data_IF_302189316719
#
_entry.id   IF_302189316719
#
_cell.length_a   1.000
_cell.length_b   1.000
_cell.length_c   1.000
_cell.angle_alpha   90.00
_cell.angle_beta   90.00
_cell.angle_gamma   90.00
#
_symmetry.space_group_name_H-M   'P 1'
#
loop_
_entity.id
_entity.type
_entity.pdbx_description
1 polymer ?
#
# COMPACT_ATOMS: atom_id res chain seq x y z
N UNK A 1 -13.34 1.10 -13.58
CA UNK A 1 -13.31 0.02 -12.72
C UNK A 1 -11.40 -0.75 -12.97
N UNK A 2 -11.07 -0.59 -12.20
CA UNK A 2 -9.81 -0.97 -11.94
C UNK A 2 -9.30 -2.19 -11.48
N UNK A 3 -8.91 -3.62 -11.95
CA UNK A 3 -8.46 -4.67 -11.78
C UNK A 3 -7.16 -4.71 -11.63
N UNK A 4 -7.19 -6.30 -10.35
CA UNK A 4 -6.06 -6.34 -9.95
C UNK A 4 -5.16 -7.42 -10.37
N UNK A 5 -3.76 -7.06 -11.47
CA UNK A 5 -3.64 -8.06 -11.94
C UNK A 5 -3.29 -9.61 -11.68
N UNK A 6 -2.76 -9.54 -10.04
CA UNK A 6 -2.61 -10.56 -9.05
C UNK A 6 -4.07 -11.65 -8.72
N UNK A 7 -4.92 -11.37 -8.88
CA UNK A 7 -6.44 -11.33 -7.94
C UNK A 7 -7.60 -11.01 -9.42
N UNK A 8 -7.84 -10.47 -9.75
CA UNK A 8 -8.70 -10.21 -10.14
C UNK A 8 -9.92 -9.36 -9.71
N UNK A 9 -9.61 -8.62 -8.52
CA UNK A 9 -10.35 -8.35 -7.20
C UNK A 9 -10.43 -6.52 -8.04
N UNK A 10 -11.56 -6.53 -8.27
CA UNK A 10 -11.94 -4.96 -8.56
C UNK A 10 -12.26 -4.09 -7.13
N UNK A 11 -11.86 -2.71 -7.93
CA UNK A 11 -11.55 -1.53 -7.61
C UNK A 11 -12.07 -0.44 -7.85
N UNK A 12 -12.53 0.75 -7.77
CA UNK A 12 -13.07 1.61 -7.87
C UNK A 12 -12.08 3.25 -8.58
N UNK A 13 -11.29 2.78 -7.68
CA UNK A 13 -10.22 4.40 -7.66
C UNK A 13 -8.59 3.52 -8.35
N UNK A 14 -7.88 3.98 -9.18
CA UNK A 14 -6.31 3.55 -8.96
C UNK A 14 -5.49 3.81 -8.08
N UNK A 15 -5.80 4.83 -7.22
CA UNK A 15 -4.93 4.39 -6.15
C UNK A 15 -4.99 3.44 -5.11
N UNK A 16 -6.52 2.95 -5.09
CA UNK A 16 -7.21 1.94 -4.17
C UNK A 16 -6.36 0.76 -4.34
N UNK A 17 -6.40 0.67 -6.13
CA UNK A 17 -5.49 -0.59 -7.01
C UNK A 17 -3.93 -0.60 -6.47
N UNK A 18 -3.58 0.33 -6.77
CA UNK A 18 -2.09 0.36 -6.77
C UNK A 18 -1.82 0.21 -4.91
N UNK A 19 -2.71 0.80 -3.95
CA UNK A 19 -2.12 0.21 -2.28
C UNK A 19 -2.45 -1.46 -2.22
N UNK A 20 -3.46 -2.03 -3.15
CA UNK A 20 -3.57 -3.15 -2.97
C UNK A 20 -2.43 -3.95 -3.45
N UNK A 21 -1.81 -3.88 -4.55
CA UNK A 21 -0.88 -4.55 -4.99
C UNK A 21 0.25 -4.24 -4.28
N UNK A 22 0.28 -3.77 -3.59
CA UNK A 22 1.57 -3.97 -2.32
C UNK A 22 1.23 -4.71 -1.38
N UNK A 23 0.04 -5.76 -1.52
CA UNK A 23 -0.46 -6.77 -0.46
C UNK A 23 0.57 -7.89 -1.14
N UNK A 24 0.45 -7.72 -2.85
CA UNK A 24 1.43 -9.29 -3.38
C UNK A 24 2.51 -8.68 -3.21
N UNK A 25 3.05 -7.75 -3.63
CA UNK A 25 4.53 -7.66 -4.19
C UNK A 25 5.48 -7.79 -2.52
N UNK A 26 4.86 -7.60 -1.44
CA UNK A 26 5.22 -7.31 -0.14
C UNK A 26 6.22 -6.09 -0.42
N UNK A 27 6.14 -5.15 -1.07
CA UNK A 27 6.82 -3.61 -1.30
C UNK A 27 6.05 -2.90 -0.64
N UNK A 28 6.72 -2.23 -0.31
CA UNK A 28 6.48 -0.96 0.82
C UNK A 28 6.71 0.30 0.98
N UNK A 29 7.18 1.16 -0.11
CA UNK A 29 7.56 2.01 0.00
C UNK A 29 7.60 2.92 0.73
N UNK A 30 6.93 3.22 1.77
CA UNK A 30 7.24 4.42 3.15
C UNK A 30 7.78 3.22 4.06
N UNK A 31 9.10 3.85 4.54
CA UNK A 31 9.69 2.86 5.66
C UNK A 31 9.74 4.10 6.63
N UNK A 32 9.71 3.54 8.10
CA UNK A 32 9.75 4.39 9.06
C UNK A 32 11.47 4.67 9.12
N UNK A 33 11.60 6.10 9.28
CA UNK A 33 13.03 6.21 9.93
C UNK A 33 13.87 5.64 11.04
N UNK A 34 12.88 5.97 12.43
CA UNK A 34 12.87 4.70 14.00
C UNK A 34 12.74 4.07 13.78
N UNK A 35 12.49 2.71 12.84
CA UNK A 35 11.64 1.06 13.19
C UNK A 35 12.24 0.73 11.79
N UNK A 36 12.79 -0.31 11.69
CA UNK A 36 12.65 -1.57 10.31
C UNK A 36 11.02 -1.41 9.87
N UNK A 37 10.18 -0.69 10.49
CA UNK A 37 8.62 -0.80 10.03
C UNK A 37 7.96 0.03 8.56
N UNK A 38 7.65 -1.30 7.80
CA UNK A 38 7.19 -0.66 6.48
C UNK A 38 5.84 -0.03 6.37
N UNK A 39 5.11 0.96 5.26
CA UNK A 39 3.74 1.06 5.17
C UNK A 39 3.67 0.57 4.00
N UNK A 40 2.33 0.48 3.38
CA UNK A 40 1.68 0.28 1.86
C UNK A 40 0.92 1.85 1.77
N UNK A 41 1.04 2.94 2.77
CA UNK A 41 0.12 3.89 2.19
C UNK A 41 0.86 5.26 3.33
N UNK A 42 1.11 5.96 2.95
CA UNK A 42 2.02 7.44 3.33
C UNK A 42 1.11 7.68 4.94
N UNK A 43 -0.09 7.87 4.60
CA UNK A 43 -1.16 8.49 5.77
C UNK A 43 -0.91 7.47 7.35
N UNK A 44 -0.89 5.80 7.02
CA UNK A 44 -0.27 5.04 7.94
C UNK A 44 1.04 5.36 8.53
N UNK A 45 2.14 5.45 7.55
CA UNK A 45 3.33 5.55 8.47
C UNK A 45 3.22 6.88 8.64
N UNK A 46 2.80 8.53 8.75
CA UNK A 46 2.50 9.33 9.22
C UNK A 46 1.93 9.23 10.55
N UNK A 47 1.18 8.57 10.46
CA UNK A 47 -0.01 8.28 12.41
C UNK A 47 0.94 7.30 12.65
N UNK A 48 1.63 6.34 12.21
CA UNK A 48 2.79 5.86 12.87
C UNK A 48 3.75 6.67 13.97
N UNK A 49 4.78 7.65 13.31
CA UNK A 49 5.15 8.51 13.46
C UNK A 49 4.74 9.56 14.59
N UNK A 50 3.41 9.72 15.05
CA UNK A 50 2.96 10.92 15.75
C UNK A 50 2.71 9.87 16.86
#
# INVERSE_FOLDING_TARGET
RYLCPFCQKAFSRPSSLRIHTYSHTKEKPFACPECPRQFSVQSNMRRHLR
#
